data_IF_712229427146
#
_entry.id   IF_712229427146
#
_cell.length_a   1.000
_cell.length_b   1.000
_cell.length_c   1.000
_cell.angle_alpha   90.00
_cell.angle_beta   90.00
_cell.angle_gamma   90.00
#
_symmetry.space_group_name_H-M   'P 1'
#
loop_
_entity.id
_entity.type
_entity.pdbx_description
1 polymer ?
#
# COMPACT_ATOMS: atom_id res chain seq x y z
N UNK A 1 8.47 -3.27 -9.09
CA UNK A 1 7.12 -3.02 -9.10
C UNK A 1 6.38 -3.54 -10.73
N UNK A 2 5.75 -4.38 -11.55
CA UNK A 2 5.27 -4.88 -12.53
C UNK A 2 4.25 -4.26 -12.79
N UNK A 3 3.97 -3.71 -13.95
CA UNK A 3 2.34 -3.51 -14.72
C UNK A 3 2.16 -4.35 -15.44
N UNK A 4 0.70 -4.65 -15.14
CA UNK A 4 0.04 -5.72 -16.13
C UNK A 4 -1.02 -4.71 -16.90
N UNK A 5 -0.77 -4.86 -18.85
CA UNK A 5 -1.59 -4.43 -19.54
C UNK A 5 -3.04 -5.30 -19.62
N UNK A 6 -3.74 -3.81 -19.72
CA UNK A 6 -5.26 -4.40 -19.99
C UNK A 6 -5.37 -5.59 -21.17
N UNK A 7 -4.52 -5.64 -21.92
CA UNK A 7 -4.60 -6.51 -22.69
C UNK A 7 -4.05 -7.78 -22.79
N UNK A 8 -3.29 -8.08 -21.38
CA UNK A 8 -3.34 -9.21 -20.98
C UNK A 8 -4.52 -10.20 -20.59
N UNK A 9 -4.70 -11.35 -21.25
CA UNK A 9 -5.64 -12.11 -21.05
C UNK A 9 -5.56 -13.84 -20.15
N UNK A 10 -4.37 -13.67 -20.19
CA UNK A 10 -4.42 -14.67 -18.58
C UNK A 10 -3.10 -14.62 -17.91
N UNK A 11 -3.34 -14.98 -16.69
CA UNK A 11 -1.82 -15.26 -15.80
C UNK A 11 -1.49 -16.30 -15.40
N UNK A 12 -0.70 -17.13 -15.70
CA UNK A 12 -0.23 -18.81 -15.41
C UNK A 12 -0.12 -18.58 -14.16
N UNK A 13 0.13 -19.93 -13.69
CA UNK A 13 0.04 -20.09 -11.98
C UNK A 13 1.49 -20.17 -11.96
N UNK A 14 2.57 -20.05 -12.68
CA UNK A 14 4.17 -19.67 -12.51
C UNK A 14 4.71 -18.36 -12.97
N UNK A 15 3.95 -17.61 -13.12
CA UNK A 15 4.03 -16.16 -14.11
C UNK A 15 4.96 -15.56 -13.04
N UNK A 16 4.93 -15.39 -11.90
CA UNK A 16 5.66 -14.65 -11.04
C UNK A 16 6.47 -15.87 -10.17
N UNK A 17 6.85 -16.90 -10.97
CA UNK A 17 7.37 -17.68 -9.76
C UNK A 17 9.03 -17.41 -10.10
N UNK A 18 9.74 -17.48 -8.98
CA UNK A 18 10.89 -16.41 -8.55
C UNK A 18 11.29 -14.76 -8.77
N UNK A 19 10.30 -14.03 -8.41
CA UNK A 19 9.91 -13.13 -8.65
C UNK A 19 10.20 -12.36 -7.18
N UNK A 20 11.38 -13.17 -6.35
CA UNK A 20 11.48 -12.46 -5.08
C UNK A 20 11.34 -11.13 -4.40
N UNK A 21 11.50 -9.75 -6.04
CA UNK A 21 11.66 -8.99 -5.20
C UNK A 21 10.35 -8.39 -6.00
N UNK A 22 9.28 -8.69 -6.37
CA UNK A 22 8.08 -8.29 -6.78
C UNK A 22 7.23 -7.60 -5.70
N UNK A 23 7.44 -6.48 -5.62
CA UNK A 23 6.79 -6.11 -4.23
C UNK A 23 5.26 -5.17 -4.82
N UNK A 24 5.10 -4.76 -5.68
CA UNK A 24 3.94 -4.29 -6.30
C UNK A 24 3.26 -4.44 -7.91
N UNK A 25 2.25 -4.88 -7.66
CA UNK A 25 1.25 -4.96 -9.06
C UNK A 25 0.34 -4.05 -9.40
N UNK A 26 0.56 -3.40 -10.26
CA UNK A 26 -0.60 -2.65 -11.25
C UNK A 26 -1.41 -3.21 -11.81
N UNK A 27 -2.74 -3.07 -12.35
CA UNK A 27 -3.39 -3.42 -13.20
C UNK A 27 -4.05 -2.89 -13.73
N UNK A 28 -3.63 -1.99 -14.84
CA UNK A 28 -3.21 -0.83 -15.94
C UNK A 28 -5.42 -0.65 -16.26
N UNK A 29 -6.13 -1.72 -16.13
CA UNK A 29 -7.53 -1.62 -16.73
C UNK A 29 -8.24 -0.78 -15.45
N UNK A 30 -7.57 -0.98 -14.38
CA UNK A 30 -8.41 -0.44 -13.11
C UNK A 30 -7.26 0.56 -12.54
N UNK A 31 -6.33 0.50 -12.88
CA UNK A 31 -5.54 1.87 -12.48
C UNK A 31 -5.11 1.60 -10.85
N UNK A 32 -5.27 0.01 -10.22
CA UNK A 32 -5.30 -0.45 -8.97
C UNK A 32 -3.90 -1.01 -8.92
N UNK A 33 -3.06 -0.18 -7.70
CA UNK A 33 -1.73 -0.86 -7.58
C UNK A 33 -1.62 -1.65 -5.80
N UNK A 34 -1.79 -3.05 -6.11
CA UNK A 34 -1.74 -4.17 -4.85
C UNK A 34 -0.09 -3.93 -4.44
N UNK A 35 0.41 -4.07 -3.34
CA UNK A 35 0.95 -4.64 -2.49
C UNK A 35 1.03 -6.45 -2.59
N UNK A 36 2.49 -6.73 -2.77
CA UNK A 36 2.64 -8.32 -3.53
C UNK A 36 3.30 -8.27 -1.70
N UNK A 37 3.39 -8.97 -0.60
CA UNK A 37 4.28 -9.44 0.08
C UNK A 37 5.33 -10.03 -0.58
N UNK A 38 6.37 -10.16 0.13
CA UNK A 38 7.80 -10.74 -0.01
C UNK A 38 8.17 -11.98 0.41
N UNK A 39 7.17 -12.89 0.05
CA UNK A 39 7.43 -14.52 0.61
C UNK A 39 7.77 -15.77 -0.23
N UNK A 40 9.25 -15.91 0.31
CA UNK A 40 9.19 -17.43 -0.42
C UNK A 40 8.91 -18.71 -0.02
N UNK A 41 7.55 -18.54 1.17
CA UNK A 41 6.96 -19.32 1.30
C UNK A 41 5.64 -19.23 0.64
N UNK A 42 5.25 -17.89 -0.20
CA UNK A 42 4.25 -18.01 -0.87
C UNK A 42 4.08 -19.22 -2.19
N UNK A 43 3.18 -20.55 -1.80
CA UNK A 43 3.00 -21.16 -2.69
C UNK A 43 2.90 -20.94 -4.23
N UNK A 44 3.68 -20.94 -4.86
CA UNK A 44 3.99 -20.85 -6.66
C UNK A 44 2.43 -20.42 -7.21
N UNK A 45 1.13 -20.43 -6.44
CA UNK A 45 0.33 -20.02 -7.31
C UNK A 45 -1.04 -19.47 -6.88
N UNK A 46 -0.42 -18.53 -5.73
CA UNK A 46 -1.39 -18.10 -5.04
C UNK A 46 -1.87 -16.50 -5.38
N UNK A 47 -0.13 -16.24 -5.88
CA UNK A 47 -0.69 -14.62 -7.07
C UNK A 47 -1.61 -14.73 -8.32
N UNK A 48 -1.50 -16.06 -8.72
CA UNK A 48 -2.67 -16.11 -10.10
C UNK A 48 -3.71 -16.19 -9.65
N UNK A 49 -4.24 -16.91 -8.57
CA UNK A 49 -5.47 -16.68 -7.90
C UNK A 49 -6.09 -14.87 -7.73
N UNK A 50 -4.92 -13.84 -7.68
CA UNK A 50 -6.05 -13.06 -7.27
C UNK A 50 -5.88 -12.22 -8.37
N UNK A 51 -6.59 -13.11 -9.33
CA UNK A 51 -7.21 -12.57 -10.71
C UNK A 51 -8.25 -13.29 -11.46
N UNK A 52 -9.07 -12.86 -11.88
CA UNK A 52 -10.30 -13.74 -12.07
C UNK A 52 -10.65 -13.64 -13.63
N UNK A 53 -11.20 -14.05 -14.38
CA UNK A 53 -11.92 -13.72 -15.92
C UNK A 53 -13.40 -13.55 -15.37
N UNK A 54 -14.35 -12.17 -15.96
CA UNK A 54 -15.11 -11.80 -16.08
C UNK A 54 -16.08 -13.06 -17.64
N UNK A 55 -17.46 -12.24 -17.71
CA UNK A 55 -17.79 -13.31 -19.11
C UNK A 55 -17.38 -12.57 -20.27
N UNK A 56 -16.80 -11.55 -20.63
CA UNK A 56 -16.60 -10.92 -21.95
C UNK A 56 -15.03 -11.46 -21.76
N UNK A 57 -14.38 -12.19 -20.90
CA UNK A 57 -13.00 -12.91 -21.17
C UNK A 57 -12.10 -11.97 -20.63
N UNK A 58 -12.17 -11.03 -19.83
CA UNK A 58 -11.48 -9.58 -19.22
C UNK A 58 -10.83 -9.81 -18.27
N UNK A 59 -9.35 -9.54 -17.59
CA UNK A 59 -8.50 -10.05 -16.37
C UNK A 59 -9.09 -9.00 -15.48
N UNK A 60 -9.25 -8.93 -13.71
CA UNK A 60 -9.53 -8.65 -13.19
C UNK A 60 -8.90 -8.68 -12.19
N UNK A 61 -9.06 -8.11 -10.81
CA UNK A 61 -8.21 -8.45 -9.60
C UNK A 61 -9.77 -9.18 -9.12
N UNK A 62 -8.81 -10.09 -8.04
CA UNK A 62 -9.93 -10.54 -7.36
C UNK A 62 -10.02 -10.13 -5.76
N UNK A 63 -10.23 -8.48 -5.41
CA UNK A 63 -10.21 -8.16 -3.99
C UNK A 63 -10.93 -8.80 -3.11
N UNK A 64 -11.46 -10.10 -2.70
CA UNK A 64 -12.09 -10.75 -1.80
C UNK A 64 -11.07 -12.15 -1.42
N UNK A 65 -10.62 -12.24 -2.30
CA UNK A 65 -9.54 -13.13 -2.46
C UNK A 65 -8.15 -12.60 -1.73
N UNK A 66 -8.09 -11.31 -2.48
CA UNK A 66 -6.58 -10.47 -1.33
C UNK A 66 -6.49 -9.79 -0.15
N UNK A 67 -8.61 -9.67 -0.07
CA UNK A 67 -8.52 -9.32 1.34
C UNK A 67 -8.71 -10.73 2.40
N UNK A 68 -9.07 -11.80 1.87
CA UNK A 68 -8.87 -12.62 2.42
C UNK A 68 -7.52 -13.40 2.75
N UNK A 69 -6.19 -13.27 1.74
CA UNK A 69 -4.90 -13.25 2.03
C UNK A 69 -4.25 -12.32 3.19
N UNK A 70 -4.97 -10.98 2.87
CA UNK A 70 -4.23 -9.67 4.08
C UNK A 70 -4.29 -10.28 5.39
N UNK A 71 -6.13 -11.23 5.52
CA UNK A 71 -6.39 -11.28 6.89
C UNK A 71 -5.61 -12.50 7.68
N UNK A 72 -5.15 -13.35 7.15
CA UNK A 72 -4.44 -14.86 7.14
C UNK A 72 -3.23 -14.32 7.28
N UNK A 73 -2.37 -13.32 6.98
CA UNK A 73 -0.83 -13.28 6.60
C UNK A 73 -0.67 -13.08 8.16
N UNK A 74 0.60 -14.13 8.32
CA UNK A 74 1.16 -14.09 9.99
C UNK A 74 2.10 -12.83 10.16
N UNK A 75 2.91 -12.38 9.24
CA UNK A 75 3.60 -11.28 9.67
C UNK A 75 2.87 -9.69 9.83
N UNK A 76 2.86 -8.85 10.74
CA UNK A 76 1.62 -8.00 11.37
C UNK A 76 2.03 -7.23 10.15
N UNK A 77 3.40 -6.21 10.38
CA UNK A 77 3.69 -5.39 9.25
C UNK A 77 3.81 -5.46 7.77
N UNK A 78 3.49 -6.29 7.43
CA UNK A 78 3.42 -6.97 6.08
C UNK A 78 1.89 -6.79 5.60
N UNK A 79 1.20 -7.25 6.52
CA UNK A 79 -0.83 -6.75 6.68
C UNK A 79 -0.85 -5.47 6.89
N UNK A 80 0.00 -4.56 7.54
CA UNK A 80 -0.15 -3.00 8.03
C UNK A 80 0.40 -2.66 6.36
N UNK A 81 1.26 -3.10 5.60
CA UNK A 81 1.74 -2.60 4.09
C UNK A 81 0.42 -3.11 3.38
N UNK A 82 0.12 -4.58 3.10
CA UNK A 82 -1.53 -4.48 2.41
C UNK A 82 -2.49 -4.05 2.56
N UNK A 83 -2.54 -3.24 3.76
CA UNK A 83 -3.91 -2.59 3.81
C UNK A 83 -3.59 -1.06 3.45
N UNK A 84 -2.56 -0.54 3.96
CA UNK A 84 -2.25 0.67 3.32
C UNK A 84 -2.60 1.06 1.66
N UNK A 85 -1.95 -0.35 0.88
CA UNK A 85 -2.85 0.37 0.12
C UNK A 85 -3.96 -0.39 -0.72
N UNK A 86 -4.28 -0.83 0.00
CA UNK A 86 -5.44 -1.45 0.30
C UNK A 86 -6.62 -0.21 0.13
N UNK A 87 -5.95 0.66 0.97
CA UNK A 87 -6.51 1.78 1.35
C UNK A 87 -6.40 2.88 0.45
N UNK A 88 -5.59 3.10 -0.19
CA UNK A 88 -4.98 3.82 -1.30
C UNK A 88 -5.96 3.43 -2.49
N UNK A 89 -6.35 2.27 -2.52
CA UNK A 89 -7.09 1.73 -3.81
C UNK A 89 -8.45 0.79 -3.33
N UNK A 90 -9.21 1.75 -2.84
CA UNK A 90 -10.26 1.16 -2.18
C UNK A 90 -11.60 0.66 -2.97
N UNK A 91 -11.39 0.06 -4.74
CA UNK A 91 -12.19 -0.42 -5.29
C UNK A 91 -12.72 -1.77 -4.46
N UNK A 92 -14.36 -1.61 -4.10
CA UNK A 92 -14.92 -2.93 -3.83
C UNK A 92 -14.36 -3.01 -2.78
N UNK A 93 -14.15 -2.05 -1.50
CA UNK A 93 -14.05 -2.42 -0.08
C UNK A 93 -14.95 -2.06 1.09
N UNK A 94 -15.31 -3.04 1.51
CA UNK A 94 -16.66 -2.74 2.29
C UNK A 94 -16.39 -1.40 3.68
N UNK A 95 -17.02 -0.94 4.25
CA UNK A 95 -16.76 0.28 5.43
C UNK A 95 -16.35 -0.66 6.29
N UNK A 96 -16.74 -1.62 6.92
CA UNK A 96 -16.43 -2.52 7.98
C UNK A 96 -14.56 -2.72 7.45
N UNK A 97 -14.61 -3.01 5.96
CA UNK A 97 -13.06 -3.46 6.18
C UNK A 97 -12.13 -2.30 6.19
N UNK A 98 -12.86 -1.37 5.66
CA UNK A 98 -11.80 -0.06 5.57
C UNK A 98 -11.38 0.43 7.11
N UNK A 99 -12.31 -0.20 8.13
CA UNK A 99 -12.45 0.53 9.28
C UNK A 99 -11.64 -0.30 10.22
N UNK A 100 -11.25 -1.92 9.65
CA UNK A 100 -10.37 -2.84 10.32
C UNK A 100 -9.19 -2.69 9.90
N UNK A 101 -8.98 -1.98 8.33
CA UNK A 101 -7.41 -1.72 7.70
C UNK A 101 -6.84 -0.43 8.65
N UNK A 102 -7.49 0.34 9.12
CA UNK A 102 -7.53 1.94 9.33
C UNK A 102 -7.20 1.47 10.67
N UNK A 103 -7.85 0.82 11.53
CA UNK A 103 -7.22 0.52 13.40
C UNK A 103 -6.02 0.07 13.04
N UNK A 104 -5.57 -1.06 12.00
CA UNK A 104 -4.59 -2.26 11.91
C UNK A 104 -3.22 -1.08 11.99
N UNK A 105 -3.75 -0.48 11.33
CA UNK A 105 -2.28 0.64 10.96
C UNK A 105 -2.12 1.21 11.63
N UNK A 106 -3.36 2.12 12.33
CA UNK A 106 -3.17 3.07 13.67
C UNK A 106 -2.30 2.28 14.85
N UNK A 107 -2.65 0.54 14.98
CA UNK A 107 -2.54 0.23 16.01
C UNK A 107 -0.74 -0.31 16.21
N UNK A 108 -0.11 0.03 14.93
CA UNK A 108 1.59 -0.82 14.79
C UNK A 108 1.79 0.77 13.84
N UNK A 109 1.49 1.70 13.97
CA UNK A 109 2.12 2.84 12.70
C UNK A 109 3.22 2.55 12.82
N UNK A 110 4.06 3.16 14.27
CA UNK A 110 5.44 3.48 14.60
C UNK A 110 6.13 2.24 13.96
N UNK A 111 5.73 0.94 14.24
CA UNK A 111 6.39 -0.42 14.17
C UNK A 111 6.64 -0.05 12.27
N UNK A 112 5.52 0.20 12.05
CA UNK A 112 5.75 0.52 10.43
C UNK A 112 6.37 1.70 10.00
N UNK A 113 6.57 2.37 10.33
CA UNK A 113 7.33 3.27 9.85
C UNK A 113 8.76 3.33 9.95
N UNK A 114 9.06 2.38 10.95
CA UNK A 114 10.62 2.06 11.49
C UNK A 114 10.72 1.13 10.20
N UNK A 115 9.95 -0.14 9.84
CA UNK A 115 10.18 -0.88 9.23
C UNK A 115 10.22 -0.52 7.45
N UNK A 116 9.65 0.63 6.96
CA UNK A 116 9.58 1.25 6.19
C UNK A 116 11.30 2.18 6.28
N UNK A 117 11.43 2.53 7.14
CA UNK A 117 12.82 3.12 7.00
C UNK A 117 14.13 2.35 6.91
N UNK A 118 14.12 0.97 7.57
CA UNK A 118 14.82 -0.11 6.80
C UNK A 118 14.77 -0.52 5.46
N UNK A 119 13.75 -0.25 4.69
CA UNK A 119 13.79 -0.58 3.60
C UNK A 119 13.73 0.25 2.48
N UNK A 120 13.74 1.75 3.26
CA UNK A 120 13.98 2.92 2.38
C UNK A 120 13.38 2.98 1.35
N UNK A 121 11.60 2.74 1.55
CA UNK A 121 10.62 2.66 0.73
C UNK A 121 9.61 4.14 0.77
N UNK A 122 9.73 4.91 0.10
CA UNK A 122 9.14 6.28 -0.27
C UNK A 122 7.61 5.36 -0.86
N UNK A 123 7.48 4.51 -1.89
CA UNK A 123 5.95 4.11 -1.73
C UNK A 123 5.56 3.61 -0.88
N UNK A 124 5.65 2.76 0.57
CA UNK A 124 5.08 2.27 1.33
C UNK A 124 4.70 3.48 2.36
N UNK A 125 5.73 4.69 2.16
CA UNK A 125 5.09 5.82 3.19
C UNK A 125 4.09 6.98 2.28
N UNK A 126 3.80 7.20 0.39
CA UNK A 126 3.53 7.75 -0.06
C UNK A 126 2.25 6.84 0.04
N UNK A 127 1.99 5.64 -0.09
CA UNK A 127 0.79 4.66 0.06
C UNK A 127 0.10 4.61 1.75
N UNK A 128 0.36 5.04 2.80
CA UNK A 128 0.24 5.74 4.33
C UNK A 128 -0.55 7.03 3.88
N UNK A 129 0.18 7.92 2.80
CA UNK A 129 -0.25 9.32 2.66
C UNK A 129 -1.73 9.44 1.66
N UNK A 130 -1.57 8.88 0.75
CA UNK A 130 -2.84 8.34 -0.40
C UNK A 130 -4.01 8.15 0.58
N UNK A 131 -3.77 6.92 1.52
CA UNK A 131 -4.89 6.21 2.24
C UNK A 131 -4.86 6.77 3.53
N UNK A 132 -4.64 8.47 3.70
CA UNK A 132 -5.39 8.78 4.77
C UNK A 132 -4.93 8.71 6.58
N UNK A 133 -3.39 7.52 6.11
CA UNK A 133 -3.20 7.41 7.54
C UNK A 133 -2.42 8.03 8.40
N UNK A 134 -1.97 9.35 7.45
CA UNK A 134 -0.83 10.32 7.77
C UNK A 134 -1.69 11.45 8.55
N UNK A 135 -2.02 11.53 9.62
CA UNK A 135 -2.68 12.39 10.07
C UNK A 135 -2.15 13.62 10.85
N UNK A 136 -2.68 14.99 11.20
CA UNK A 136 -1.96 16.23 11.84
C UNK A 136 -1.52 15.54 13.59
N UNK A 137 -2.19 14.24 13.67
CA UNK A 137 -1.93 14.60 15.49
C UNK A 137 -0.56 13.39 14.84
N UNK A 138 -0.32 12.66 14.03
CA UNK A 138 0.98 11.93 14.27
C UNK A 138 1.95 12.26 13.25
N UNK A 139 1.93 13.21 12.27
CA UNK A 139 2.80 13.60 11.47
C UNK A 139 3.79 14.23 11.84
N UNK A 140 3.98 15.08 13.18
CA UNK A 140 5.63 15.15 13.65
C UNK A 140 6.47 14.16 14.65
N UNK A 141 5.80 13.09 15.07
CA UNK A 141 6.13 11.76 15.37
C UNK A 141 6.78 11.47 14.14
N UNK A 142 5.88 11.01 13.33
CA UNK A 142 6.38 10.33 12.22
C UNK A 142 7.80 10.99 11.52
N UNK A 143 8.19 12.30 11.25
CA UNK A 143 9.19 13.45 11.23
C UNK A 143 10.31 13.18 11.75
N UNK A 144 9.92 13.06 13.25
CA UNK A 144 10.94 12.81 13.82
C UNK A 144 11.57 10.85 13.98
N UNK A 145 10.92 10.02 13.69
CA UNK A 145 11.29 8.84 13.71
C UNK A 145 11.99 8.65 12.45
N UNK A 146 11.55 9.09 11.19
CA UNK A 146 12.32 9.07 10.09
C UNK A 146 13.85 10.05 10.12
N UNK A 147 14.00 10.82 10.82
CA UNK A 147 15.17 11.67 10.83
C UNK A 147 15.63 11.02 11.87
N UNK A 148 15.23 10.22 12.90
CA UNK A 148 16.28 9.64 13.51
C UNK A 148 17.27 8.28 12.76
N UNK A 149 16.07 7.82 11.92
CA UNK A 149 16.76 6.55 11.18
C UNK A 149 17.31 7.56 10.07
N UNK A 150 17.69 8.46 9.98
CA UNK A 150 18.57 9.36 8.99
C UNK A 150 18.07 8.98 7.81
N UNK A 151 17.06 8.84 7.65
CA UNK A 151 16.09 8.39 5.89
C UNK A 151 15.50 9.93 5.25
N UNK A 152 16.89 10.78 5.06
CA UNK A 152 16.44 12.23 4.56
C UNK A 152 15.58 12.31 3.57
N UNK A 153 15.02 11.38 2.26
CA UNK A 153 14.03 11.13 1.37
C UNK A 153 12.73 11.52 2.01
N UNK A 154 12.79 10.02 3.12
CA UNK A 154 11.57 9.94 4.00
C UNK A 154 10.81 11.04 4.82
N UNK A 155 11.99 11.72 5.69
CA UNK A 155 11.39 13.06 6.11
C UNK A 155 11.30 14.07 4.91
N UNK A 156 12.04 14.24 4.02
CA UNK A 156 11.51 15.42 3.02
C UNK A 156 10.25 15.24 2.66
N UNK A 157 9.85 13.99 2.24
CA UNK A 157 8.07 13.47 2.17
C UNK A 157 7.46 14.15 3.10
N UNK A 158 7.97 13.55 4.11
CA UNK A 158 6.48 14.12 5.70
C UNK A 158 6.46 15.84 5.73
N UNK A 159 7.94 16.54 4.96
CA UNK A 159 7.65 17.93 5.55
C UNK A 159 6.71 18.33 4.82
N UNK A 160 7.24 18.23 3.57
CA UNK A 160 5.90 18.20 2.43
C UNK A 160 4.84 17.76 2.59
N UNK A 161 4.36 17.12 2.84
CA UNK A 161 3.10 16.22 3.23
C UNK A 161 2.23 17.58 4.16
N UNK A 162 3.01 17.86 5.41
CA UNK A 162 2.68 18.51 6.51
C UNK A 162 2.23 19.73 6.12
N UNK A 163 3.17 20.57 4.77
CA UNK A 163 2.95 21.91 4.21
C UNK A 163 1.63 21.56 3.58
N UNK A 164 1.36 20.72 2.83
CA UNK A 164 0.23 20.72 1.91
C UNK A 164 -0.73 20.46 2.49
N UNK A 165 -0.47 19.55 3.51
CA UNK A 165 -2.40 19.04 4.00
C UNK A 165 -2.44 19.44 5.63
N UNK A 166 -1.68 20.00 5.92
CA UNK A 166 -1.94 21.04 7.62
C UNK A 166 -1.05 22.00 7.97
N UNK A 167 -0.88 22.60 7.65
CA UNK A 167 -0.25 23.91 7.42
C UNK A 167 -1.41 24.86 6.35
N UNK A 168 -2.04 25.63 7.56
CA UNK A 168 -3.30 27.09 7.27
C UNK A 168 -2.58 27.17 6.14
N UNK A 169 -2.85 27.95 4.78
CA UNK A 169 -2.43 28.86 4.05
C UNK A 169 -3.15 30.58 4.46
N UNK A 170 -2.49 30.67 5.81
CA UNK A 170 -1.97 32.10 6.05
C UNK A 170 -1.74 33.47 5.27
N UNK A 171 -1.99 33.31 3.91
CA UNK A 171 -1.26 34.38 3.22
C UNK A 171 -2.68 35.20 3.00
N UNK A 172 -3.48 35.49 4.11
CA UNK A 172 -4.92 36.50 3.90
C UNK A 172 -4.18 38.17 3.30
N UNK A 173 -3.85 38.34 2.25
CA UNK A 173 -3.50 39.29 1.63
C UNK A 173 -4.52 40.40 1.43
N UNK A 174 -4.87 40.76 2.76
CA UNK A 174 -6.03 41.94 2.72
C UNK A 174 -5.21 43.19 2.57
N UNK A 175 -4.87 43.55 1.17
CA UNK A 175 -4.45 44.91 1.44
C UNK A 175 -6.13 46.03 0.94
#
# INVERSE_FOLDING_TARGET
EIIIPETVKSISKDAFAECGRLECMEFAADGVKLYVPENPVYRKGEISSLFYRDNAGQLHYDYETYDSLLADWSQILIRCRMAAFRLEYPVQLPAARKRAYEALIAEHLKDLVYDICKRDSLMDLAALGNAGMITAEHIEEMIDWTTACRRGKLTGYLLEYQQEHFTENTFDFSL
#
